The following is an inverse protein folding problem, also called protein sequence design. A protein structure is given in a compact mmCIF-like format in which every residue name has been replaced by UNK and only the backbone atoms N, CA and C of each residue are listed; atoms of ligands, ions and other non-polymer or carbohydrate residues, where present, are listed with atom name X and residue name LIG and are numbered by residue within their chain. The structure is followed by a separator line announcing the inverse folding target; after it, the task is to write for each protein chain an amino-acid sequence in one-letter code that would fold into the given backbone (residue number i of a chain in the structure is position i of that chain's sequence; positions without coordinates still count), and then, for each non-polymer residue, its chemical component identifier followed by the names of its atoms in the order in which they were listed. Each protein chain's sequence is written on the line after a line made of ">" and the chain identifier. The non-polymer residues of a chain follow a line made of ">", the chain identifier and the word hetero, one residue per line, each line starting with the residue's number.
data_IF_476707257101
#
_entry.id   IF_476707257101
#
_cell.length_a   1.000
_cell.length_b   1.000
_cell.length_c   1.000
_cell.angle_alpha   90.00
_cell.angle_beta   90.00
_cell.angle_gamma   90.00
#
_symmetry.space_group_name_H-M   'P 1'
#
loop_
_entity.id
_entity.type
_entity.pdbx_description
1 polymer ?
#
# COMPACT_ATOMS: atom_id res chain seq x y z
N UNK A 1 16.63 6.11 -3.78
CA UNK A 1 17.78 5.56 -4.38
C UNK A 1 18.10 4.32 -4.53
N UNK A 2 18.00 3.32 -3.04
CA UNK A 2 18.79 2.51 -2.45
C UNK A 2 17.58 0.61 -3.31
N UNK A 3 16.50 0.91 -3.02
CA UNK A 3 15.53 -0.28 -3.70
C UNK A 3 16.02 -0.82 -4.69
N UNK A 4 16.09 -0.19 -5.78
CA UNK A 4 16.75 -0.14 -7.13
C UNK A 4 17.77 -0.97 -7.30
N UNK A 5 19.04 -0.55 -6.84
CA UNK A 5 20.31 -1.19 -6.55
C UNK A 5 20.24 -2.60 -5.35
N UNK A 6 19.47 -2.43 -4.89
CA UNK A 6 19.09 -3.99 -3.93
C UNK A 6 18.79 -5.16 -4.90
N UNK A 7 17.30 -4.74 -5.62
CA UNK A 7 16.92 -5.66 -6.87
C UNK A 7 18.13 -5.61 -7.51
N UNK A 8 18.81 -4.86 -8.25
CA UNK A 8 19.70 -5.51 -9.29
C UNK A 8 20.77 -6.55 -8.63
N UNK A 9 21.12 -5.75 -7.29
CA UNK A 9 22.27 -6.70 -6.37
C UNK A 9 21.94 -8.22 -6.04
N UNK A 10 20.61 -8.21 -5.65
CA UNK A 10 19.80 -9.93 -5.82
C UNK A 10 19.77 -10.71 -6.99
N UNK A 11 19.44 -9.75 -8.29
CA UNK A 11 19.23 -10.27 -9.23
C UNK A 11 20.93 -10.49 -9.77
N UNK A 12 21.67 -10.20 -9.29
CA UNK A 12 23.56 -10.49 -9.87
C UNK A 12 23.60 -11.45 -8.67
N UNK A 13 23.36 -11.25 -7.65
CA UNK A 13 23.78 -12.37 -6.50
C UNK A 13 23.16 -13.91 -6.76
N UNK A 14 21.91 -14.03 -7.43
CA UNK A 14 20.77 -14.72 -7.71
C UNK A 14 21.61 -15.72 -8.51
N UNK A 15 21.99 -14.73 -9.89
CA UNK A 15 22.62 -15.51 -10.69
C UNK A 15 23.54 -16.40 -10.87
N UNK A 16 24.48 -15.31 -10.41
CA UNK A 16 25.87 -16.18 -9.70
C UNK A 16 25.65 -17.71 -8.94
N UNK A 17 25.18 -17.79 -7.84
CA UNK A 17 24.79 -18.79 -7.56
C UNK A 17 23.75 -20.05 -8.19
N UNK A 18 23.20 -19.68 -9.25
CA UNK A 18 22.96 -20.65 -10.05
C UNK A 18 23.99 -21.07 -11.28
N UNK A 19 24.73 -20.19 -11.69
CA UNK A 19 26.19 -20.53 -12.37
C UNK A 19 27.05 -21.20 -11.52
N UNK A 20 27.23 -20.88 -10.17
CA UNK A 20 27.76 -22.06 -9.29
C UNK A 20 27.68 -23.42 -9.01
N UNK A 21 26.07 -23.45 -9.01
CA UNK A 21 25.35 -24.67 -8.64
C UNK A 21 25.65 -25.90 -10.04
N UNK A 22 25.52 -24.55 -11.24
CA UNK A 22 25.61 -25.75 -12.71
C UNK A 22 26.97 -26.25 -12.85
N UNK A 23 27.92 -25.21 -12.07
CA UNK A 23 29.72 -25.97 -12.11
C UNK A 23 29.94 -27.04 -11.67
N UNK A 24 29.08 -26.76 -10.39
CA UNK A 24 29.04 -27.82 -8.99
C UNK A 24 28.75 -29.29 -9.83
N UNK A 25 27.66 -29.10 -10.03
CA UNK A 25 27.12 -30.41 -10.95
C UNK A 25 28.26 -31.20 -12.12
N UNK A 26 28.93 -30.39 -12.84
CA UNK A 26 29.81 -30.59 -13.80
C UNK A 26 31.22 -31.11 -13.62
N UNK A 27 31.79 -30.81 -12.26
CA UNK A 27 32.84 -30.84 -12.04
C UNK A 27 32.98 -32.36 -10.66
N UNK A 28 33.68 -32.92 -11.32
CA UNK A 28 33.91 -34.06 -10.71
C UNK A 28 34.52 -33.97 -9.22
N UNK A 29 33.82 -34.96 -8.22
CA UNK A 29 34.21 -34.83 -6.85
C UNK A 29 35.77 -34.34 -6.61
N UNK A 30 35.61 -33.16 -5.92
CA UNK A 30 37.38 -33.11 -5.69
C UNK A 30 38.75 -33.59 -4.71
N UNK A 31 39.56 -33.94 -5.20
CA UNK A 31 40.18 -35.23 -4.83
C UNK A 31 40.46 -34.94 -2.84
N UNK A 32 40.51 -35.89 -2.56
CA UNK A 32 40.38 -36.05 -1.06
C UNK A 32 41.16 -35.28 -0.09
N UNK A 33 42.48 -34.57 -0.65
CA UNK A 33 42.88 -33.72 0.55
C UNK A 33 42.52 -32.67 -0.25
N UNK A 34 41.59 -31.87 -1.12
CA UNK A 34 41.02 -30.51 -0.99
C UNK A 34 40.97 -30.06 0.20
N UNK A 35 41.39 -28.79 0.74
CA UNK A 35 40.73 -27.83 1.39
C UNK A 35 39.74 -27.34 1.23
N UNK A 36 38.63 -27.60 2.40
CA UNK A 36 37.25 -26.92 2.34
C UNK A 36 36.79 -25.77 2.25
N UNK A 37 36.70 -25.14 1.19
CA UNK A 37 35.99 -23.85 1.01
C UNK A 37 35.78 -22.89 2.21
N UNK A 38 36.79 -21.89 2.72
CA UNK A 38 35.62 -21.16 3.39
C UNK A 38 34.66 -20.65 3.77
N UNK A 39 33.58 -20.75 5.04
CA UNK A 39 32.13 -20.46 5.33
C UNK A 39 31.54 -19.34 4.61
N UNK A 40 32.85 -18.30 4.48
CA UNK A 40 32.08 -17.19 3.65
C UNK A 40 32.13 -17.19 1.87
N UNK A 41 33.10 -17.88 1.43
CA UNK A 41 32.61 -18.43 -0.04
C UNK A 41 31.32 -19.24 0.15
N UNK A 42 31.11 -19.91 0.92
CA UNK A 42 29.98 -20.23 0.61
C UNK A 42 28.52 -20.26 1.60
N UNK A 43 28.61 -19.44 1.91
CA UNK A 43 27.36 -18.48 2.73
C UNK A 43 26.78 -17.43 2.74
N UNK A 44 28.05 -16.59 2.44
CA UNK A 44 28.17 -15.44 1.89
C UNK A 44 27.21 -14.52 1.17
N UNK A 45 26.87 -15.18 -0.29
CA UNK A 45 26.42 -14.54 -1.01
C UNK A 45 24.76 -14.75 -0.72
N UNK A 46 24.47 -16.01 0.24
CA UNK A 46 23.19 -15.96 0.28
C UNK A 46 22.69 -15.25 1.45
N UNK A 47 23.40 -14.57 2.65
CA UNK A 47 23.23 -13.67 3.71
C UNK A 47 23.40 -12.29 2.53
N UNK A 48 24.44 -12.22 1.31
CA UNK A 48 24.10 -10.69 1.01
C UNK A 48 22.68 -10.79 0.19
N UNK A 49 22.29 -12.26 -0.36
CA UNK A 49 20.71 -11.91 -0.91
C UNK A 49 19.73 -11.46 0.23
N UNK A 50 19.68 -12.24 1.18
CA UNK A 50 18.92 -11.95 2.66
C UNK A 50 18.98 -10.57 3.03
N UNK A 51 20.07 -10.30 2.83
CA UNK A 51 20.63 -8.48 2.98
C UNK A 51 19.49 -7.35 1.96
N UNK A 52 19.72 -8.07 0.52
CA UNK A 52 19.16 -7.12 -0.43
C UNK A 52 17.50 -7.88 -0.11
N UNK A 53 17.09 -9.21 -0.06
CA UNK A 53 15.41 -8.78 0.54
C UNK A 53 14.62 -8.59 1.34
N UNK A 54 15.91 -8.23 2.95
CA UNK A 54 15.44 -8.24 3.73
C UNK A 54 15.21 -6.14 3.76
N UNK A 55 15.83 -5.28 3.20
CA UNK A 55 15.79 -4.07 3.00
C UNK A 55 14.89 -3.54 1.74
N UNK A 56 14.48 -4.71 0.43
CA UNK A 56 13.49 -4.12 0.09
C UNK A 56 12.24 -4.79 0.74
N UNK A 57 11.89 -5.91 1.35
CA UNK A 57 10.79 -6.10 2.28
C UNK A 57 10.87 -4.82 3.15
N UNK A 58 11.52 -4.02 3.60
CA UNK A 58 11.19 -2.86 5.09
C UNK A 58 10.98 -2.24 4.16
N UNK A 59 11.87 -1.30 3.10
CA UNK A 59 11.13 -0.51 2.27
C UNK A 59 9.60 -0.30 1.65
N UNK A 60 9.51 -1.07 1.22
CA UNK A 60 7.95 -1.96 0.54
C UNK A 60 7.04 -1.74 1.82
N UNK A 61 7.54 -2.83 2.78
CA UNK A 61 6.84 -2.80 3.80
C UNK A 61 6.25 -1.52 4.99
N UNK A 62 6.99 -0.08 4.83
CA UNK A 62 6.86 1.24 5.08
C UNK A 62 6.03 2.02 4.19
N UNK A 63 5.95 1.61 2.50
CA UNK A 63 5.11 2.13 1.65
C UNK A 63 3.80 1.88 2.01
N UNK A 64 3.92 0.26 2.27
CA UNK A 64 2.70 -0.39 1.99
C UNK A 64 1.43 -0.30 3.50
N UNK A 65 2.37 0.19 4.44
CA UNK A 65 1.30 0.62 5.66
C UNK A 65 1.02 1.86 6.00
N UNK A 66 1.89 2.60 5.56
CA UNK A 66 1.72 4.20 5.25
C UNK A 66 0.37 4.31 3.97
N UNK A 67 0.18 3.29 3.63
CA UNK A 67 -0.59 3.66 2.14
C UNK A 67 -2.11 2.89 3.08
N UNK A 68 -1.41 1.80 3.85
CA UNK A 68 -3.22 0.79 3.84
C UNK A 68 -3.95 2.12 5.42
N UNK A 69 -5.26 2.13 4.41
CA UNK A 69 -6.53 3.02 5.45
C UNK A 69 -7.40 2.49 5.94
N UNK A 70 -7.72 0.99 5.28
CA UNK A 70 -8.83 -0.01 5.79
C UNK A 70 -8.51 -1.64 6.03
N UNK A 71 -9.46 -1.75 6.80
CA UNK A 71 -8.84 -3.17 7.27
C UNK A 71 -7.94 -4.54 6.51
N UNK A 72 -8.50 -4.64 5.04
CA UNK A 72 -7.65 -5.28 4.27
C UNK A 72 -6.55 -4.97 3.74
N UNK A 73 -6.59 -3.57 3.39
CA UNK A 73 -5.04 -3.09 3.39
C UNK A 73 -4.25 -2.98 4.60
N UNK A 74 -4.62 -3.08 5.82
CA UNK A 74 -3.87 -3.20 7.11
C UNK A 74 -3.04 -4.88 7.12
N UNK A 75 -4.54 -5.73 7.38
CA UNK A 75 -3.49 -7.26 6.94
C UNK A 75 -2.70 -7.53 5.86
N UNK A 76 -2.88 -6.84 4.47
CA UNK A 76 -2.01 -6.81 3.63
C UNK A 76 -0.53 -6.49 3.96
N UNK A 77 -0.17 -5.36 4.78
CA UNK A 77 0.95 -4.69 5.59
C UNK A 77 1.92 -5.49 6.20
N UNK A 78 0.90 -6.48 7.50
CA UNK A 78 1.09 -7.02 8.43
C UNK A 78 1.59 -8.02 7.37
N UNK A 79 0.94 -8.59 6.19
CA UNK A 79 1.56 -10.15 6.11
C UNK A 79 2.87 -9.50 4.94
N UNK A 80 3.39 -8.63 4.54
CA UNK A 80 4.49 -7.97 4.23
C UNK A 80 5.47 -8.38 5.80
N UNK A 81 5.22 -7.66 6.63
CA UNK A 81 5.77 -7.54 7.82
C UNK A 81 5.94 -9.06 8.99
N UNK A 82 5.40 -9.64 8.42
CA UNK A 82 5.63 -11.54 8.49
C UNK A 82 6.29 -11.49 7.70
N UNK A 83 6.61 -11.71 6.20
CA UNK A 83 7.46 -12.01 5.53
C UNK A 83 8.70 -11.24 6.23
N UNK A 84 8.82 -10.40 6.12
CA UNK A 84 10.10 -9.48 6.34
C UNK A 84 10.46 -10.12 7.82
N UNK A 85 9.73 -10.18 8.79
CA UNK A 85 10.73 -10.39 9.90
C UNK A 85 10.80 -12.02 9.83
N UNK A 86 10.48 -12.82 8.80
CA UNK A 86 10.59 -14.87 8.57
C UNK A 86 11.47 -14.43 7.94
N UNK A 87 12.08 -13.78 7.18
CA UNK A 87 13.43 -13.40 5.77
C UNK A 87 14.56 -13.33 7.30
N UNK A 88 14.45 -12.86 7.89
CA UNK A 88 15.36 -12.97 9.12
C UNK A 88 15.93 -14.34 9.29
N UNK A 89 15.02 -15.12 9.60
CA UNK A 89 15.40 -16.64 9.89
C UNK A 89 15.56 -17.88 8.83
N UNK A 90 15.51 -17.15 7.43
CA UNK A 90 15.46 -18.24 6.23
C UNK A 90 17.08 -18.11 5.40
N UNK A 91 18.20 -18.24 6.47
CA UNK A 91 19.21 -18.27 5.68
C UNK A 91 19.75 -19.47 5.15
N UNK A 92 19.36 -20.95 6.05
CA UNK A 92 19.85 -21.86 5.34
C UNK A 92 18.59 -22.18 3.99
N UNK A 93 17.12 -21.87 4.12
CA UNK A 93 16.21 -22.25 3.31
C UNK A 93 16.63 -21.50 2.13
N UNK A 94 17.30 -20.58 2.17
CA UNK A 94 17.57 -19.83 0.81
C UNK A 94 18.58 -20.61 -0.31
N UNK A 95 19.16 -21.84 0.52
CA UNK A 95 19.70 -22.90 -0.58
C UNK A 95 18.62 -23.33 -1.66
N UNK A 96 17.43 -23.38 -1.32
CA UNK A 96 16.28 -23.97 -2.13
C UNK A 96 15.64 -22.75 -3.20
N UNK A 97 16.33 -23.25 -4.10
CA UNK A 97 16.16 -21.99 -5.15
C UNK A 97 15.00 -21.45 -5.90
N UNK A 98 13.88 -22.76 -5.72
CA UNK A 98 12.54 -22.24 -5.33
C UNK A 98 12.09 -21.03 -4.50
N UNK A 99 12.45 -20.89 -3.48
CA UNK A 99 12.39 -20.18 -2.52
C UNK A 99 12.66 -18.25 -2.68
N UNK A 100 13.73 -18.77 -3.33
CA UNK A 100 15.02 -17.63 -3.33
C UNK A 100 14.31 -17.08 -4.62
N UNK A 101 13.84 -18.04 -5.69
CA UNK A 101 13.09 -17.24 -6.93
C UNK A 101 11.51 -16.80 -6.73
N UNK A 102 11.14 -17.04 -5.69
CA UNK A 102 9.89 -16.74 -5.43
C UNK A 102 9.84 -15.40 -4.72
N UNK A 103 10.90 -15.20 -3.37
CA UNK A 103 11.27 -13.83 -2.99
C UNK A 103 11.54 -12.77 -3.81
N UNK A 104 12.56 -13.09 -4.74
CA UNK A 104 12.77 -11.96 -6.02
C UNK A 104 11.75 -11.88 -6.75
N UNK A 105 10.70 -12.92 -7.13
CA UNK A 105 10.12 -12.16 -8.28
C UNK A 105 8.76 -11.63 -6.73
N UNK A 106 8.46 -11.77 -5.88
CA UNK A 106 7.50 -10.87 -5.22
C UNK A 106 8.13 -9.49 -4.74
N UNK A 107 9.67 -9.33 -4.42
CA UNK A 107 9.94 -8.47 -4.35
C UNK A 107 10.05 -7.42 -6.04
N UNK A 108 10.45 -8.06 -7.03
CA UNK A 108 10.08 -7.10 -7.96
C UNK A 108 9.01 -7.02 -8.49
N UNK A 109 7.89 -7.75 -8.01
CA UNK A 109 6.74 -6.88 -8.05
C UNK A 109 5.89 -6.17 -8.01
N UNK A 110 6.24 -6.20 -6.28
CA UNK A 110 5.82 -5.12 -5.47
C UNK A 110 6.54 -4.12 -5.87
N UNK A 111 8.26 -4.24 -6.33
CA UNK A 111 8.67 -2.76 -6.42
C UNK A 111 8.19 -1.96 -7.39
N UNK A 112 7.89 -3.02 -8.79
CA UNK A 112 7.38 -2.19 -10.11
C UNK A 112 5.76 -1.66 -9.97
N UNK A 113 5.00 -2.90 -8.71
CA UNK A 113 3.67 -1.98 -8.58
C UNK A 113 4.15 -0.49 -8.19
N UNK A 114 5.34 -0.25 -7.27
CA UNK A 114 5.29 1.25 -6.64
C UNK A 114 6.40 2.20 -7.64
N UNK A 115 7.00 1.33 -8.32
CA UNK A 115 7.68 2.58 -9.31
C UNK A 115 7.22 2.69 -10.59
N UNK A 116 6.48 1.88 -11.29
CA UNK A 116 6.12 2.27 -12.68
C UNK A 116 4.81 3.28 -12.55
N UNK A 117 3.99 2.84 -11.36
CA UNK A 117 2.62 4.06 -11.27
C UNK A 117 3.61 6.05 -11.36
N UNK A 118 4.44 5.64 -10.17
CA UNK A 118 5.48 6.91 -10.19
C UNK A 118 5.87 7.34 -10.70
N UNK A 119 6.44 6.83 -12.21
CA UNK A 119 7.24 7.30 -13.19
C UNK A 119 6.29 7.42 -14.31
N UNK A 120 5.30 6.81 -14.39
CA UNK A 120 4.00 6.75 -15.73
C UNK A 120 3.06 7.77 -14.88
N UNK A 121 3.10 8.55 -13.75
CA UNK A 121 2.01 9.67 -13.01
C UNK A 121 0.57 8.86 -13.26
N UNK A 122 0.23 7.77 -13.58
CA UNK A 122 -0.79 7.31 -13.13
C UNK A 122 -1.15 5.86 -12.12
N UNK A 123 -2.17 5.83 -11.63
CA UNK A 123 -2.34 5.07 -10.62
C UNK A 123 -3.57 3.77 -10.81
N UNK A 124 -4.18 4.26 -12.48
CA UNK A 124 -5.08 2.93 -12.92
C UNK A 124 -4.46 1.44 -12.95
N UNK A 125 -5.81 0.37 -12.70
CA UNK A 125 -5.47 -0.59 -12.13
C UNK A 125 -4.60 -1.22 -13.59
N UNK A 126 -4.59 -0.57 -14.82
CA UNK A 126 -3.75 -1.64 -15.56
C UNK A 126 -2.05 -1.46 -15.60
N UNK A 127 -1.73 -0.46 -15.01
CA UNK A 127 -0.79 -0.33 -14.60
C UNK A 127 -0.11 -1.58 -13.53
N UNK A 128 -1.14 -1.95 -12.45
CA UNK A 128 -0.58 -2.57 -11.48
C UNK A 128 -0.58 -4.13 -12.14
N UNK A 129 -1.61 -4.51 -13.36
CA UNK A 129 -1.36 -5.60 -13.87
C UNK A 129 0.07 -5.64 -14.92
N UNK A 130 -0.04 -4.62 -15.65
CA UNK A 130 1.58 -4.79 -16.36
C UNK A 130 2.23 -4.86 -15.31
N UNK A 131 2.78 -3.96 -14.46
CA UNK A 131 3.55 -4.78 -13.29
C UNK A 131 3.99 -5.49 -13.10
N UNK A 132 3.07 -5.91 -11.91
CA UNK A 132 2.69 -7.54 -11.94
C UNK A 132 3.40 -8.49 -12.33
N UNK A 133 2.97 -8.33 -13.63
CA UNK A 133 3.46 -8.88 -15.06
C UNK A 133 4.84 -9.23 -15.47
N UNK A 134 5.18 -8.14 -15.71
CA UNK A 134 6.48 -7.92 -15.61
C UNK A 134 7.59 -7.93 -14.28
N UNK A 135 6.93 -8.09 -13.31
CA UNK A 135 8.23 -8.39 -12.15
C UNK A 135 8.15 -10.17 -11.97
N UNK A 136 7.32 -11.02 -12.76
CA UNK A 136 6.73 -12.19 -12.45
C UNK A 136 8.31 -12.54 -13.96
N UNK A 137 7.41 -11.61 -15.34
CA UNK A 137 8.58 -12.09 -16.15
C UNK A 137 9.93 -11.61 -16.15
N UNK A 138 10.51 -10.68 -15.00
CA UNK A 138 11.55 -10.29 -14.85
C UNK A 138 12.22 -11.48 -14.25
N UNK A 139 11.82 -12.10 -13.24
CA UNK A 139 11.90 -13.29 -12.61
C UNK A 139 11.95 -14.27 -13.42
N UNK A 140 11.53 -14.61 -14.36
CA UNK A 140 11.04 -15.80 -15.14
C UNK A 140 12.33 -15.74 -16.03
N UNK A 141 12.55 -14.67 -17.03
CA UNK A 141 13.52 -14.59 -18.10
C UNK A 141 15.18 -14.49 -17.56
N UNK A 142 15.23 -14.24 -15.50
CA UNK A 142 16.37 -14.03 -14.79
C UNK A 142 16.74 -15.63 -15.06
N UNK A 143 15.51 -16.29 -14.53
CA UNK A 143 15.43 -17.89 -14.33
C UNK A 143 16.12 -19.15 -15.62
N UNK A 144 15.63 -18.05 -17.00
CA UNK A 144 16.02 -18.60 -18.11
C UNK A 144 17.20 -18.91 -18.52
N UNK A 145 17.59 -17.61 -18.11
CA UNK A 145 19.13 -17.05 -18.39
C UNK A 145 20.39 -17.81 -17.12
N UNK A 146 20.05 -18.02 -15.85
CA UNK A 146 20.30 -18.84 -15.11
C UNK A 146 21.07 -20.11 -15.64
N UNK A 147 22.45 -20.29 -15.88
CA UNK A 147 22.76 -21.73 -16.26
C UNK A 147 22.48 -22.65 -15.24
N UNK A 148 21.96 -23.76 -15.61
CA UNK A 148 21.26 -24.58 -14.52
C UNK A 148 19.70 -24.85 -14.33
N UNK A 149 19.14 -23.45 -14.55
CA UNK A 149 17.84 -23.22 -14.09
C UNK A 149 17.62 -23.93 -13.04
N UNK A 150 17.87 -23.53 -11.59
CA UNK A 150 17.79 -24.01 -10.39
C UNK A 150 16.49 -23.92 -9.83
N UNK A 151 15.81 -25.09 -9.01
CA UNK A 151 14.32 -24.57 -8.83
C UNK A 151 13.65 -24.74 -9.53
N UNK A 152 12.31 -24.65 -9.18
CA UNK A 152 10.65 -24.38 -9.77
C UNK A 152 10.69 -22.89 -9.73
N UNK A 153 9.82 -22.53 -11.07
CA UNK A 153 10.06 -20.94 -11.38
C UNK A 153 8.47 -20.97 -11.17
N UNK A 154 7.25 -21.88 -11.27
CA UNK A 154 5.78 -22.23 -10.72
C UNK A 154 5.64 -21.44 -9.32
N UNK A 155 6.30 -21.03 -8.65
CA UNK A 155 5.97 -20.32 -7.63
C UNK A 155 5.50 -18.81 -7.86
N UNK A 156 6.41 -18.42 -8.48
CA UNK A 156 6.40 -17.31 -9.13
C UNK A 156 5.27 -16.79 -9.39
N UNK A 157 4.76 -17.24 -10.71
CA UNK A 157 3.45 -16.93 -11.11
C UNK A 157 2.23 -17.22 -10.01
N UNK A 158 2.20 -18.22 -9.25
CA UNK A 158 1.70 -18.37 -8.00
C UNK A 158 1.14 -16.84 -7.52
N UNK A 159 2.15 -16.17 -7.06
CA UNK A 159 2.45 -15.25 -6.07
C UNK A 159 1.92 -13.97 -6.75
N UNK A 160 2.28 -14.04 -8.42
CA UNK A 160 1.17 -13.26 -9.50
C UNK A 160 0.12 -13.47 -9.40
N UNK A 161 -0.54 -14.36 -9.17
CA UNK A 161 -1.91 -14.44 -9.42
C UNK A 161 -2.43 -14.13 -7.94
N UNK A 162 -1.93 -14.57 -7.15
CA UNK A 162 -2.31 -14.17 -5.67
C UNK A 162 -2.26 -12.51 -5.62
N UNK A 163 -1.22 -11.98 -6.16
CA UNK A 163 -1.16 -10.61 -6.17
C UNK A 163 -2.56 -9.71 -6.94
N UNK A 164 -2.75 -10.31 -8.07
CA UNK A 164 -4.30 -9.89 -9.01
C UNK A 164 -5.06 -9.95 -8.09
N UNK A 165 -5.08 -11.37 -7.45
CA UNK A 165 -6.85 -11.64 -6.75
C UNK A 165 -6.68 -10.51 -5.28
N UNK A 166 -5.53 -10.39 -4.58
CA UNK A 166 -5.15 -9.53 -3.57
C UNK A 166 -6.27 -8.42 -3.72
N UNK A 167 -5.73 -7.59 -5.49
CA UNK A 167 -5.85 -6.42 -5.96
C UNK A 167 -7.42 -6.21 -6.09
N UNK A 168 -7.71 -7.45 -6.37
CA UNK A 168 -9.34 -7.37 -7.05
C UNK A 168 -10.47 -7.38 -5.83
N UNK A 169 -10.20 -8.01 -4.83
CA UNK A 169 -10.88 -7.90 -3.36
C UNK A 169 -10.53 -6.30 -2.61
N UNK A 170 -9.45 -5.58 -3.43
CA UNK A 170 -8.74 -4.35 -2.62
C UNK A 170 -8.62 -4.25 -1.63
N UNK A 171 -7.49 -5.67 -1.50
CA UNK A 171 -6.73 -5.86 -0.40
C UNK A 171 -5.45 -5.11 -0.28
N UNK A 172 -5.10 -4.64 -1.58
CA UNK A 172 -3.87 -4.09 -2.04
C UNK A 172 -3.76 -2.59 -2.02
N UNK A 173 -3.49 -1.54 -0.93
CA UNK A 173 -3.80 -0.19 -0.70
C UNK A 173 -3.32 0.24 -2.24
N UNK A 174 -3.53 1.08 -3.20
CA UNK A 174 -3.50 1.36 -4.33
C UNK A 174 -1.83 2.97 -4.00
N UNK A 175 -0.75 2.09 -4.15
CA UNK A 175 0.71 2.73 -3.46
C UNK A 175 0.86 3.37 -5.22
N UNK A 176 1.49 4.91 -5.27
CA UNK A 176 2.14 5.30 -3.80
C UNK A 176 1.34 6.40 -2.81
N UNK A 177 0.23 6.19 -2.85
CA UNK A 177 -0.67 6.88 -1.81
C UNK A 177 -0.49 7.06 -0.69
N UNK A 178 0.31 7.71 0.01
CA UNK A 178 0.75 8.17 1.41
C UNK A 178 0.09 9.12 2.51
N UNK A 179 -0.41 8.78 4.16
CA UNK A 179 -0.90 9.81 4.40
C UNK A 179 -1.91 10.05 4.10
N UNK A 180 -3.17 9.39 4.32
CA UNK A 180 -4.38 9.47 3.78
C UNK A 180 -5.29 10.22 5.01
N UNK A 181 -5.86 11.55 5.25
CA UNK A 181 -6.29 12.07 5.92
C UNK A 181 -7.49 12.30 5.41
N UNK A 182 -8.73 11.75 6.39
CA UNK A 182 -10.00 12.20 5.83
C UNK A 182 -10.90 12.45 6.96
N UNK A 183 -11.68 13.39 6.74
CA UNK A 183 -12.48 14.19 7.96
C UNK A 183 -13.81 15.11 7.86
N UNK A 184 -14.54 14.79 8.60
CA UNK A 184 -15.78 15.49 7.98
C UNK A 184 -15.93 16.40 9.06
N UNK A 185 -17.11 17.47 8.76
CA UNK A 185 -16.90 18.79 10.05
C UNK A 185 -17.97 20.15 9.51
N UNK A 186 -18.61 20.67 10.21
CA UNK A 186 -19.77 21.64 10.36
C UNK A 186 -19.91 22.75 8.86
N UNK A 187 -18.05 23.35 9.15
CA UNK A 187 -17.51 24.24 8.44
C UNK A 187 -16.15 24.07 7.87
N UNK A 188 -16.23 24.27 6.53
CA UNK A 188 -14.81 24.72 6.12
C UNK A 188 -14.14 25.79 5.63
N UNK A 189 -13.59 26.42 6.34
CA UNK A 189 -12.70 27.48 5.79
C UNK A 189 -11.20 27.35 4.77
N UNK A 190 -11.13 27.84 4.17
CA UNK A 190 -10.00 27.71 3.32
C UNK A 190 -8.82 29.18 3.05
N UNK A 191 -7.83 28.70 3.86
CA UNK A 191 -7.23 30.69 4.39
C UNK A 191 -5.55 29.60 3.91
N UNK A 192 -4.81 30.59 3.45
CA UNK A 192 -3.12 30.36 2.82
C UNK A 192 -3.09 28.76 2.41
N UNK A 193 -4.06 28.49 1.50
CA UNK A 193 -3.48 27.14 0.90
C UNK A 193 -4.07 25.98 1.74
N UNK A 194 -4.53 26.39 3.25
CA UNK A 194 -4.84 25.18 4.09
C UNK A 194 -6.22 25.05 4.12
N UNK A 195 -6.57 23.78 4.62
CA UNK A 195 -8.23 23.24 4.91
C UNK A 195 -8.59 23.43 6.67
N UNK A 196 -9.28 24.34 6.50
CA UNK A 196 -9.70 23.99 8.20
C UNK A 196 -11.03 23.83 8.66
N UNK A 197 -11.15 22.67 8.87
CA UNK A 197 -12.64 21.92 9.01
C UNK A 197 -12.96 22.23 10.55
N UNK A 198 -14.00 22.54 10.75
CA UNK A 198 -14.70 22.67 11.83
C UNK A 198 -15.35 21.41 12.86
N UNK A 199 -15.18 20.75 13.86
CA UNK A 199 -15.48 19.75 14.32
C UNK A 199 -16.09 19.83 15.47
N UNK A 200 -16.98 18.87 16.33
CA UNK A 200 -17.24 18.51 17.51
C UNK A 200 -16.40 18.23 18.23
N UNK A 201 -16.04 18.58 19.30
CA UNK A 201 -14.69 18.40 20.53
C UNK A 201 -15.02 17.24 20.72
N UNK A 202 -14.57 15.90 21.44
CA UNK A 202 -14.68 14.96 22.05
C UNK A 202 -14.77 15.44 23.60
N UNK A 203 -15.55 14.73 24.62
CA UNK A 203 -15.38 15.07 25.88
C UNK A 203 -14.55 14.78 26.86
N UNK A 204 -14.06 15.57 27.19
CA UNK A 204 -12.26 15.43 27.90
C UNK A 204 -12.04 14.30 28.83
N UNK A 205 -12.92 13.83 28.75
CA UNK A 205 -12.72 12.43 29.60
C UNK A 205 -12.65 11.47 28.57
N UNK A 206 -12.51 11.64 26.90
CA UNK A 206 -12.14 10.27 26.11
C UNK A 206 -10.77 11.45 25.54
N UNK A 207 -9.92 10.72 26.38
CA UNK A 207 -8.66 11.43 25.94
C UNK A 207 -8.39 10.80 24.64
N UNK A 208 -8.45 9.02 24.12
CA UNK A 208 -7.92 9.03 23.29
C UNK A 208 -8.66 8.57 21.39
N UNK A 209 -9.50 9.72 21.93
CA UNK A 209 -10.11 10.49 20.53
C UNK A 209 -10.20 12.16 21.11
N UNK A 210 -9.95 13.13 19.77
CA UNK A 210 -9.93 14.28 19.34
C UNK A 210 -11.04 14.71 19.36
N UNK A 211 -11.74 14.12 18.31
CA UNK A 211 -13.25 14.50 17.77
C UNK A 211 -14.35 13.23 18.08
N UNK A 212 -15.62 14.12 17.67
CA UNK A 212 -16.51 13.08 18.09
C UNK A 212 -16.79 12.35 16.87
N UNK A 213 -17.88 11.33 17.05
CA UNK A 213 -17.89 10.19 16.26
C UNK A 213 -19.44 10.34 15.74
N UNK A 214 -19.81 11.26 16.38
CA UNK A 214 -21.57 11.20 16.53
C UNK A 214 -21.54 12.87 15.88
N UNK A 215 -22.16 13.29 14.98
CA UNK A 215 -22.56 14.76 14.70
C UNK A 215 -23.94 14.86 14.39
N UNK A 216 -23.65 16.15 15.25
CA UNK A 216 -24.87 16.88 15.33
C UNK A 216 -25.42 17.70 14.46
N UNK A 217 -25.94 17.84 13.66
CA UNK A 217 -26.59 18.92 12.05
C UNK A 217 -28.11 19.35 12.35
N UNK A 218 -27.82 20.60 12.76
CA UNK A 218 -29.55 21.35 12.35
C UNK A 218 -30.04 21.10 11.38
N UNK A 219 -31.30 21.90 10.90
CA UNK A 219 -32.10 21.41 10.02
C UNK A 219 -31.36 22.44 8.61
N UNK A 220 -31.07 21.38 7.55
CA UNK A 220 -30.57 22.49 6.26
C UNK A 220 -28.97 22.79 6.42
N UNK A 221 -28.24 22.29 7.60
CA UNK A 221 -27.14 22.73 7.93
C UNK A 221 -26.02 21.59 6.76
N UNK A 222 -25.34 22.25 6.35
CA UNK A 222 -24.01 21.38 5.48
C UNK A 222 -23.25 20.47 5.91
N UNK A 223 -22.83 19.71 6.24
CA UNK A 223 -21.63 18.85 6.62
C UNK A 223 -20.89 18.76 5.50
N UNK A 224 -19.55 19.33 5.46
CA UNK A 224 -18.12 18.94 4.62
C UNK A 224 -17.64 17.99 5.08
N UNK A 225 -16.83 17.41 3.70
CA UNK A 225 -15.98 15.98 4.10
C UNK A 225 -14.94 16.47 3.22
N UNK A 226 -13.85 16.75 3.69
CA UNK A 226 -12.36 17.20 3.09
C UNK A 226 -11.25 15.81 3.65
N UNK A 227 -10.63 15.60 2.45
CA UNK A 227 -10.04 14.73 2.08
C UNK A 227 -8.31 15.57 1.61
N UNK A 228 -6.96 15.21 2.49
CA UNK A 228 -6.14 15.60 2.08
C UNK A 228 -4.93 13.92 1.98
N UNK A 229 -4.52 13.71 0.55
CA UNK A 229 -3.95 12.52 0.36
C UNK A 229 -2.67 12.70 -0.49
N UNK A 230 -1.59 12.60 0.46
CA UNK A 230 -0.31 12.73 0.01
C UNK A 230 -0.02 12.05 -1.12
N UNK A 231 0.27 12.53 -2.27
CA UNK A 231 0.80 11.41 -3.58
C UNK A 231 2.57 12.60 -4.51
N UNK A 232 3.19 11.69 -4.56
CA UNK A 232 4.16 12.18 -5.53
C UNK A 232 4.04 12.89 -5.94
N UNK A 233 5.07 13.66 -6.43
CA UNK A 233 4.89 14.97 -7.73
C UNK A 233 4.92 14.07 -9.06
N UNK A 234 3.64 14.69 -10.35
CA UNK A 234 3.61 14.54 -10.98
C UNK A 234 2.32 13.25 -11.40
N UNK A 235 1.85 12.69 -10.29
CA UNK A 235 0.50 11.86 -10.45
C UNK A 235 -0.87 12.95 -10.56
N UNK A 236 -1.11 12.21 -11.81
CA UNK A 236 -2.63 12.89 -12.22
C UNK A 236 -3.48 11.69 -12.33
N UNK A 237 -4.63 11.79 -11.26
CA UNK A 237 -5.02 10.80 -11.00
C UNK A 237 -6.61 11.42 -10.31
N UNK A 238 -7.84 10.64 -10.74
CA UNK A 238 -9.04 11.50 -10.44
C UNK A 238 -9.17 10.96 -8.48
N UNK A 239 -9.88 11.88 -7.97
CA UNK A 239 -10.61 10.92 -6.85
C UNK A 239 -11.51 11.40 -6.46
N UNK A 240 -12.43 10.30 -5.53
CA UNK A 240 -13.56 10.55 -5.54
C UNK A 240 -14.49 10.28 -4.30
N UNK A 241 -15.13 11.73 -3.74
CA UNK A 241 -15.93 11.08 -2.27
C UNK A 241 -17.19 10.04 -2.23
N UNK A 242 -17.32 9.08 -2.05
CA UNK A 242 -18.04 7.90 -2.35
C UNK A 242 -19.01 8.06 -0.88
N UNK A 243 -20.13 8.59 -0.58
CA UNK A 243 -20.75 9.00 0.40
C UNK A 243 -21.87 7.55 0.32
N UNK A 244 -21.92 7.09 1.49
CA UNK A 244 -22.62 5.54 1.78
C UNK A 244 -23.64 6.47 3.32
N UNK A 245 -24.71 5.29 3.22
CA UNK A 245 -25.51 5.29 4.06
C UNK A 245 -26.24 3.77 4.67
N UNK A 246 -26.01 3.50 5.68
CA UNK A 246 -25.77 2.29 6.30
C UNK A 246 -27.42 1.94 6.63
N UNK A 247 -28.01 1.30 5.71
CA UNK A 247 -29.16 0.74 5.81
C UNK A 247 -29.32 -0.80 6.61
N UNK A 248 -30.40 -1.32 7.80
CA UNK A 248 -30.18 -2.32 8.12
C UNK A 248 -30.77 -3.70 7.24
N UNK A 249 -31.37 -3.32 6.34
CA UNK A 249 -32.00 -4.30 5.15
C UNK A 249 -30.98 -4.71 4.21
N UNK A 250 -30.39 -3.45 3.39
CA UNK A 250 -29.18 -3.81 2.65
C UNK A 250 -28.01 -3.16 2.52
N UNK A 251 -27.81 -3.16 3.96
CA UNK A 251 -25.85 -2.79 4.26
C UNK A 251 -26.02 -1.36 4.06
N UNK A 252 -24.49 -1.01 3.51
CA UNK A 252 -24.16 0.00 2.89
C UNK A 252 -24.36 0.60 1.14
N UNK A 253 -25.40 1.19 1.39
CA UNK A 253 -25.84 1.90 0.07
C UNK A 253 -25.09 3.21 -0.03
N UNK A 254 -25.00 3.28 -1.69
CA UNK A 254 -24.48 4.68 -1.97
C UNK A 254 -25.92 5.17 -2.66
N UNK A 255 -25.05 6.58 -1.39
CA UNK A 255 -25.86 7.97 -1.70
C UNK A 255 -25.69 9.32 -2.81
N UNK A 256 -23.93 9.00 -2.81
CA UNK A 256 -23.44 9.95 -4.28
C UNK A 256 -21.83 9.33 -4.06
N UNK A 257 -21.55 10.11 -5.14
CA UNK A 257 -20.16 9.99 -6.04
C UNK A 257 -19.75 10.85 -6.64
N UNK A 258 -18.40 11.88 -5.78
CA UNK A 258 -18.60 13.23 -6.37
C UNK A 258 -17.08 13.14 -6.32
N UNK A 259 -16.54 13.25 -7.76
CA UNK A 259 -15.12 13.53 -8.13
C UNK A 259 -14.75 15.14 -7.32
N UNK A 260 -13.53 14.75 -6.97
CA UNK A 260 -12.89 16.46 -6.88
C UNK A 260 -11.48 16.38 -7.83
N UNK A 261 -11.01 17.22 -7.93
CA UNK A 261 -9.84 17.48 -8.66
C UNK A 261 -8.66 18.11 -7.98
N UNK A 262 -7.33 18.10 -8.25
CA UNK A 262 -6.05 18.00 -7.69
C UNK A 262 -6.22 19.93 -7.36
N UNK A 263 -6.49 20.06 -6.12
CA UNK A 263 -6.45 21.66 -5.55
C UNK A 263 -5.14 22.13 -4.48
N UNK A 264 -3.68 22.26 -4.90
CA UNK A 264 -2.73 22.53 -4.38
C UNK A 264 -1.23 22.05 -5.04
N UNK A 265 -0.29 23.14 -5.18
CA UNK A 265 0.59 23.64 -5.72
C UNK A 265 1.19 22.09 -5.98
N UNK A 266 2.20 21.64 -6.49
CA UNK A 266 3.15 20.82 -7.31
C UNK A 266 4.07 19.85 -5.95
N UNK A 267 3.61 20.53 -4.59
CA UNK A 267 4.43 19.89 -3.71
C UNK A 267 3.41 19.12 -2.27
N UNK A 268 2.48 19.35 -2.21
CA UNK A 268 1.37 19.04 -1.09
C UNK A 268 0.62 17.74 -1.17
N UNK A 269 -0.14 17.41 -2.03
CA UNK A 269 -0.52 16.20 -2.73
C UNK A 269 -2.18 16.88 -3.36
N UNK A 270 -3.28 15.61 -3.01
CA UNK A 270 -4.63 15.40 -3.36
C UNK A 270 -5.17 16.26 -2.13
N UNK A 271 -5.96 17.27 -2.21
CA UNK A 271 -6.72 17.97 -1.27
C UNK A 271 -8.09 18.46 -2.10
N UNK A 272 -8.91 17.97 -1.66
CA UNK A 272 -10.35 18.15 -2.05
C UNK A 272 -11.57 18.02 -0.60
N UNK A 273 -12.88 18.51 -1.45
CA UNK A 273 -13.56 18.72 -0.50
C UNK A 273 -15.32 17.98 -1.20
N UNK A 274 -15.80 17.60 -0.38
CA UNK A 274 -17.52 17.30 -0.81
C UNK A 274 -17.99 18.08 0.36
N UNK A 275 -19.53 18.41 0.17
CA UNK A 275 -20.34 18.88 0.96
C UNK A 275 -22.19 18.08 0.91
N UNK A 276 -22.74 17.97 1.69
CA UNK A 276 -23.75 17.62 1.62
C UNK A 276 -24.93 17.78 2.21
N UNK A 277 -25.93 17.97 2.47
CA UNK A 277 -27.41 18.82 3.40
C UNK A 277 -28.32 17.87 3.35
N UNK A 278 -29.09 18.08 4.84
CA UNK A 278 -30.09 16.87 4.86
C UNK A 278 -29.72 15.38 4.88
N UNK A 279 -28.80 15.34 5.54
CA UNK A 279 -28.34 13.87 5.68
C UNK A 279 -29.62 13.26 6.76
N UNK A 280 -30.10 12.14 6.20
CA UNK A 280 -30.75 11.65 7.11
C UNK A 280 -29.70 10.81 8.38
N UNK A 281 -30.48 10.90 10.00
CA UNK A 281 -29.87 10.55 11.19
C UNK A 281 -29.38 9.29 10.78
N UNK A 282 -28.26 8.63 11.27
CA UNK A 282 -28.08 6.70 11.29
C UNK A 282 -26.48 6.99 11.03
N UNK A 283 -26.06 5.72 10.53
CA UNK A 283 -24.35 5.52 10.01
C UNK A 283 -24.32 5.90 9.16
N UNK A 284 -22.73 6.53 8.75
CA UNK A 284 -22.51 6.82 7.51
C UNK A 284 -21.39 6.72 7.01
N UNK A 285 -20.84 6.58 5.83
CA UNK A 285 -19.13 6.02 5.54
C UNK A 285 -19.20 7.22 4.17
N UNK A 286 -17.83 7.78 4.06
CA UNK A 286 -17.36 8.30 2.98
C UNK A 286 -16.11 7.95 2.86
N UNK A 287 -16.09 7.12 1.79
CA UNK A 287 -14.72 6.46 1.35
C UNK A 287 -13.68 7.78 0.41
N UNK A 288 -13.03 8.05 0.03
CA UNK A 288 -11.88 8.46 -1.06
C UNK A 288 -11.49 7.01 -2.05
N UNK A 289 -11.81 7.44 -3.22
CA UNK A 289 -11.64 6.17 -4.23
C UNK A 289 -11.11 6.58 -5.37
N UNK A 290 -10.36 6.05 -5.95
CA UNK A 290 -9.56 6.00 -7.22
C UNK A 290 -10.89 5.92 -8.50
N UNK A 291 -10.79 6.57 -9.57
CA UNK A 291 -11.33 6.63 -10.92
C UNK A 291 -11.97 5.04 -10.77
N UNK A 292 -11.08 4.10 -10.85
CA UNK A 292 -11.36 2.21 -10.68
C UNK A 292 -12.05 1.75 -9.51
N UNK A 293 -12.51 2.62 -8.67
CA UNK A 293 -13.13 2.21 -7.32
C UNK A 293 -12.18 1.35 -6.36
N UNK A 294 -10.79 1.76 -6.28
CA UNK A 294 -9.95 1.19 -5.51
C UNK A 294 -10.30 2.33 -3.85
N UNK A 295 -9.97 1.89 -2.83
CA UNK A 295 -10.01 2.63 -1.87
C UNK A 295 -8.90 3.12 -1.13
N UNK A 296 -8.85 4.32 -1.94
CA UNK A 296 -7.69 4.83 -0.76
C UNK A 296 -8.01 5.36 0.46
N UNK A 297 -8.80 5.89 1.26
CA UNK A 297 -9.41 5.95 2.72
C UNK A 297 -10.72 6.21 2.48
N UNK A 298 -11.18 4.95 4.27
CA UNK A 298 -12.36 5.56 4.71
C UNK A 298 -12.59 6.22 5.94
N UNK A 299 -13.71 7.34 5.82
CA UNK A 299 -13.89 7.97 7.26
C UNK A 299 -15.29 7.48 7.63
N UNK A 300 -16.00 6.85 8.54
CA UNK A 300 -16.78 6.51 9.23
C UNK A 300 -17.82 7.23 10.51
N UNK A 301 -18.78 7.63 10.43
CA UNK A 301 -19.53 8.49 11.25
C UNK A 301 -20.76 8.09 11.50
N UNK A 302 -21.51 8.99 12.71
CA UNK A 302 -23.56 8.98 13.19
C UNK A 302 -23.56 10.42 12.52
N UNK A 303 -24.66 10.01 12.02
CA UNK A 303 -25.80 11.78 12.37
C UNK A 303 -26.63 11.05 13.49
N UNK A 304 -26.62 12.21 14.69
CA UNK A 304 -27.30 12.28 15.57
C UNK A 304 -28.92 12.72 15.43
N UNK A 305 -29.90 11.82 15.77
CA UNK A 305 -31.64 12.52 15.49
C UNK A 305 -31.43 13.98 15.68
N UNK A 306 -30.69 14.34 16.87
CA UNK A 306 -31.04 15.75 17.84
C UNK A 306 -29.67 16.81 17.25
N UNK A 307 -30.10 17.58 16.92
CA UNK A 307 -29.34 18.90 16.52
C UNK A 307 -28.21 19.40 17.65
N UNK A 308 -27.22 19.67 17.36
CA UNK A 308 -25.84 20.41 18.01
C UNK A 308 -26.85 21.27 19.29
N UNK A 309 -26.15 20.90 20.64
CA UNK A 309 -26.25 22.08 22.08
C UNK A 309 -26.08 23.31 21.19
N UNK A 310 -26.16 24.15 21.14
CA UNK A 310 -25.79 26.14 20.99
C UNK A 310 -24.19 26.36 21.97
N UNK A 311 -24.22 25.41 22.97
CA UNK A 311 -22.74 25.82 24.00
C UNK A 311 -21.69 24.69 23.37
N UNK A 312 -22.47 23.30 22.65
CA UNK A 312 -21.49 22.69 21.93
C UNK A 312 -19.56 23.06 21.49
N UNK A 313 -18.50 22.51 22.17
CA UNK A 313 -17.04 23.19 22.34
C UNK A 313 -16.70 22.36 20.52
N UNK A 314 -16.57 23.19 19.81
CA UNK A 314 -16.10 23.16 18.23
C UNK A 314 -14.49 23.53 18.82
N UNK A 315 -13.98 22.75 17.83
CA UNK A 315 -11.94 22.65 17.69
C UNK A 315 -12.01 22.70 15.73
N UNK A 316 -10.44 23.48 15.52
CA UNK A 316 -10.55 23.23 14.40
C UNK A 316 -8.95 22.58 14.02
N UNK A 317 -9.55 21.40 12.68
CA UNK A 317 -8.44 20.95 13.00
C UNK A 317 -7.69 21.22 11.16
N UNK A 318 -6.88 21.57 11.06
CA UNK A 318 -5.89 21.90 9.87
C UNK A 318 -5.82 20.52 9.56
N UNK A 319 -5.73 20.47 8.13
CA UNK A 319 -5.69 19.47 7.05
C UNK A 319 -5.11 19.81 5.78
#
# INVERSE_FOLDING_TARGET
>A
MDAGRLSIGGAGILWFLGRREALMTIQPTPDAGAEAPPWWRVSGPYLALQFCFGGLFSALFIFYFKSSSHFLAILWALGLGVILVANEFLEDRYRRFALTWALFGLCAMLLLNFVVPHVVGNISAIWFYLSTLAGAGLAHLLHLKTPGQPGRIKPVWGIAAGLILAYLVDAIPPVPLVNQDIAVGHALVKANGEYRLQQEKAPWWIFWRKTENEIHLASSEPLFCVAAIFAPTGLDTRLYHHWRYYSEKQGWETRSRIGFNLSGGRQGGYRGYSFKRNLAPGKWSVAVETEDGRTVAIHRFVIADAPLAIDAPMWLQSL
#
